data_IF_399035274593
#
_entry.id   IF_399035274593
#
_cell.length_a   1.000
_cell.length_b   1.000
_cell.length_c   1.000
_cell.angle_alpha   90.00
_cell.angle_beta   90.00
_cell.angle_gamma   90.00
#
_symmetry.space_group_name_H-M   'P 1'
#
loop_
_entity.id
_entity.type
_entity.pdbx_description
1 polymer ?
#
# COMPACT_ATOMS: atom_id res chain seq x y z
N UNK A 1 -27.30 -0.96 -69.96
CA UNK A 1 -27.42 -2.31 -69.03
C UNK A 1 -26.52 -3.20 -70.33
N UNK A 2 -25.65 -4.25 -69.48
CA UNK A 2 -25.36 -4.38 -68.53
C UNK A 2 -24.12 -4.28 -68.08
N UNK A 3 -23.53 -3.78 -67.19
CA UNK A 3 -23.86 -3.81 -65.36
C UNK A 3 -22.22 -5.35 -65.22
N UNK A 4 -20.87 -4.95 -64.62
CA UNK A 4 -20.41 -5.50 -63.40
C UNK A 4 -18.96 -4.28 -63.32
N UNK A 5 -19.09 -3.77 -62.03
CA UNK A 5 -17.77 -3.62 -61.38
C UNK A 5 -17.77 -4.74 -60.32
N UNK A 6 -17.06 -6.13 -60.78
CA UNK A 6 -16.71 -7.30 -59.78
C UNK A 6 -15.49 -6.63 -58.37
N UNK A 7 -16.55 -6.72 -57.42
CA UNK A 7 -15.80 -6.36 -55.82
C UNK A 7 -14.92 -7.74 -56.22
N UNK A 8 -14.02 -7.47 -55.30
CA UNK A 8 -13.13 -8.60 -54.35
C UNK A 8 -11.64 -7.65 -54.13
N UNK A 9 -11.81 -6.29 -53.22
CA UNK A 9 -11.08 -6.35 -52.08
C UNK A 9 -11.24 -7.18 -50.83
N UNK A 10 -11.77 -7.80 -50.80
CA UNK A 10 -11.90 -8.62 -49.46
C UNK A 10 -10.77 -8.30 -48.49
N UNK A 11 -10.59 -7.93 -48.23
CA UNK A 11 -9.70 -7.78 -46.22
C UNK A 11 -9.03 -9.18 -46.43
N UNK A 12 -7.71 -8.15 -46.98
CA UNK A 12 -6.73 -8.95 -45.79
C UNK A 12 -6.49 -8.84 -44.45
N UNK A 13 -7.49 -9.56 -44.05
CA UNK A 13 -7.36 -9.30 -42.46
C UNK A 13 -7.20 -10.66 -41.83
N UNK A 14 -5.91 -10.11 -40.91
CA UNK A 14 -5.59 -11.14 -39.87
C UNK A 14 -5.29 -12.83 -40.01
N UNK A 15 -5.27 -13.20 -41.38
CA UNK A 15 -4.62 -14.46 -41.22
C UNK A 15 -3.22 -14.60 -40.82
N UNK A 16 -2.16 -14.39 -40.05
CA UNK A 16 -1.10 -14.75 -39.54
C UNK A 16 -1.65 -16.01 -38.45
N UNK A 17 -1.64 -17.21 -39.99
CA UNK A 17 -1.77 -18.68 -39.57
C UNK A 17 -1.14 -18.75 -38.07
N UNK A 18 -2.31 -19.24 -37.15
CA UNK A 18 -2.12 -19.77 -35.82
C UNK A 18 -1.71 -20.73 -36.15
N UNK A 19 0.00 -21.36 -36.20
CA UNK A 19 1.15 -22.12 -35.88
C UNK A 19 0.57 -23.44 -34.51
N UNK A 20 -0.04 -24.23 -34.44
CA UNK A 20 -0.05 -24.98 -33.54
C UNK A 20 1.00 -25.37 -32.68
N UNK A 21 2.53 -25.52 -33.22
CA UNK A 21 3.92 -25.56 -32.46
C UNK A 21 3.73 -24.18 -31.55
N UNK A 22 3.48 -23.26 -32.02
CA UNK A 22 3.67 -22.00 -31.35
C UNK A 22 2.97 -21.78 -29.96
N UNK A 23 1.75 -22.68 -30.16
CA UNK A 23 0.20 -22.44 -28.93
C UNK A 23 1.09 -23.20 -28.06
N UNK A 24 1.94 -24.51 -28.55
CA UNK A 24 1.87 -25.66 -26.75
C UNK A 24 3.57 -25.14 -26.60
N UNK A 25 4.58 -24.01 -27.35
CA UNK A 25 5.68 -23.72 -26.41
C UNK A 25 5.28 -22.31 -25.83
N UNK A 26 3.52 -21.38 -26.31
CA UNK A 26 3.51 -20.49 -24.87
C UNK A 26 2.50 -21.00 -23.71
N UNK A 27 1.67 -22.33 -24.17
CA UNK A 27 0.88 -22.59 -23.27
C UNK A 27 1.86 -23.46 -22.13
N UNK A 28 3.25 -24.10 -22.32
CA UNK A 28 4.52 -24.41 -21.38
C UNK A 28 5.58 -23.55 -20.67
N UNK A 29 5.38 -22.17 -21.75
CA UNK A 29 5.68 -20.39 -21.45
C UNK A 29 4.81 -20.15 -19.99
N UNK A 30 3.80 -20.24 -20.02
CA UNK A 30 2.62 -19.88 -19.53
C UNK A 30 2.43 -20.57 -18.10
N UNK A 31 2.72 -21.76 -18.18
CA UNK A 31 2.69 -22.56 -17.00
C UNK A 31 3.58 -22.57 -15.95
N UNK A 32 4.97 -22.69 -16.43
CA UNK A 32 6.19 -22.40 -16.23
C UNK A 32 6.45 -20.97 -14.64
N UNK A 33 5.85 -19.80 -15.65
CA UNK A 33 6.18 -18.34 -15.39
C UNK A 33 4.81 -18.61 -14.31
N UNK A 34 3.95 -19.24 -14.06
CA UNK A 34 2.18 -18.90 -13.30
C UNK A 34 3.00 -19.54 -12.07
N UNK A 35 3.36 -20.32 -12.23
CA UNK A 35 3.54 -21.56 -10.88
C UNK A 35 4.95 -21.16 -10.26
N UNK A 36 5.74 -20.42 -11.07
CA UNK A 36 7.13 -20.09 -10.27
C UNK A 36 6.64 -18.58 -9.67
N UNK A 37 5.56 -17.85 -9.99
CA UNK A 37 5.35 -16.38 -9.57
C UNK A 37 4.58 -17.22 -8.69
N UNK A 38 3.31 -18.13 -8.72
CA UNK A 38 2.42 -18.23 -7.49
C UNK A 38 3.28 -19.38 -6.16
N UNK A 39 4.36 -19.78 -6.85
CA UNK A 39 4.99 -20.53 -5.41
C UNK A 39 5.67 -19.42 -4.77
N UNK A 40 5.93 -18.61 -5.03
CA UNK A 40 6.84 -17.29 -4.30
C UNK A 40 5.70 -16.41 -3.46
N UNK A 41 4.59 -15.83 -4.13
CA UNK A 41 3.85 -15.00 -3.28
C UNK A 41 1.85 -15.49 -4.20
N UNK A 42 1.41 -15.29 -3.34
CA UNK A 42 -0.12 -15.29 -3.96
C UNK A 42 -0.32 -13.82 -4.53
N UNK A 43 -0.81 -14.27 -6.14
CA UNK A 43 -1.39 -13.27 -7.00
C UNK A 43 -2.52 -13.04 -7.08
N UNK A 44 -3.07 -11.96 -7.67
CA UNK A 44 -4.56 -12.05 -8.06
C UNK A 44 -4.37 -12.56 -8.94
N UNK A 45 -5.70 -12.63 -10.20
CA UNK A 45 -6.50 -13.15 -11.44
C UNK A 45 -5.39 -11.99 -12.44
N UNK A 46 -5.75 -10.83 -11.66
CA UNK A 46 -5.45 -9.39 -12.66
C UNK A 46 -3.85 -9.57 -12.86
N UNK A 47 -3.27 -9.41 -11.62
CA UNK A 47 -2.04 -10.05 -11.25
C UNK A 47 -0.88 -11.28 -12.03
N UNK A 48 -1.59 -12.23 -12.02
CA UNK A 48 -1.23 -13.28 -13.16
C UNK A 48 -1.18 -13.02 -14.66
N UNK A 49 -2.79 -12.20 -14.79
CA UNK A 49 -2.63 -11.88 -16.18
C UNK A 49 -2.00 -10.88 -16.52
N UNK A 50 -1.57 -10.02 -16.21
CA UNK A 50 -0.44 -8.75 -16.54
C UNK A 50 0.99 -9.12 -16.44
N UNK A 51 1.32 -10.52 -15.68
CA UNK A 51 2.60 -10.81 -15.61
C UNK A 51 2.83 -12.02 -16.87
N UNK A 52 1.92 -12.87 -17.60
CA UNK A 52 1.93 -13.19 -18.37
C UNK A 52 1.94 -12.04 -19.84
N UNK A 53 0.79 -11.36 -19.54
CA UNK A 53 1.13 -9.93 -20.84
C UNK A 53 2.01 -9.70 -21.08
N UNK A 54 2.81 -9.25 -19.83
CA UNK A 54 4.32 -8.46 -20.06
C UNK A 54 5.75 -9.78 -19.94
N UNK A 55 5.25 -11.24 -21.24
CA UNK A 55 6.19 -12.01 -21.59
C UNK A 55 5.72 -11.97 -22.57
N UNK A 56 4.60 -11.42 -23.01
CA UNK A 56 4.25 -11.43 -24.54
C UNK A 56 3.77 -13.12 -24.91
N UNK A 57 3.44 -13.70 -24.13
CA UNK A 57 2.66 -14.68 -24.56
C UNK A 57 0.76 -14.21 -24.63
N UNK A 58 0.26 -15.23 -25.99
CA UNK A 58 -0.86 -14.85 -26.33
C UNK A 58 -2.11 -14.81 -25.95
N UNK A 59 -2.81 -14.27 -25.68
CA UNK A 59 -3.72 -13.50 -25.02
C UNK A 59 -4.82 -14.83 -24.58
N UNK A 60 -4.98 -15.68 -25.72
CA UNK A 60 -5.83 -16.94 -25.57
C UNK A 60 -5.12 -17.61 -24.49
N UNK A 61 -4.02 -17.85 -24.67
CA UNK A 61 -3.40 -18.94 -23.80
C UNK A 61 -3.04 -18.04 -22.35
N UNK A 62 -3.09 -16.63 -22.50
CA UNK A 62 -3.03 -16.33 -21.07
C UNK A 62 -4.37 -16.80 -20.41
N UNK A 63 -5.37 -16.54 -21.24
CA UNK A 63 -6.75 -16.64 -20.22
C UNK A 63 -7.34 -17.95 -20.44
N UNK A 64 -6.49 -19.12 -20.92
CA UNK A 64 -7.16 -20.75 -20.87
C UNK A 64 -6.10 -21.10 -19.59
N UNK A 65 -4.86 -20.37 -18.90
CA UNK A 65 -4.01 -20.75 -18.36
C UNK A 65 -4.57 -20.11 -16.84
N UNK A 66 -4.84 -18.70 -16.61
CA UNK A 66 -5.62 -18.29 -15.92
C UNK A 66 -6.97 -18.87 -15.22
N UNK A 67 -7.54 -19.13 -16.61
CA UNK A 67 -9.02 -20.31 -16.19
C UNK A 67 -8.83 -21.99 -15.15
N UNK A 68 -7.59 -22.09 -16.23
CA UNK A 68 -7.00 -23.38 -15.55
C UNK A 68 -6.69 -23.40 -14.10
N UNK A 69 -5.86 -22.66 -13.98
CA UNK A 69 -5.32 -21.96 -12.14
C UNK A 69 -6.64 -21.88 -11.19
N UNK A 70 -7.54 -21.10 -11.59
CA UNK A 70 -8.61 -20.90 -10.96
C UNK A 70 -9.62 -22.45 -10.71
N UNK A 71 -9.77 -23.12 -12.03
CA UNK A 71 -10.25 -24.24 -11.78
C UNK A 71 -9.54 -25.28 -10.46
N UNK A 72 -8.17 -25.41 -10.46
CA UNK A 72 -7.63 -25.97 -9.66
C UNK A 72 -7.66 -24.97 -8.13
N UNK A 73 -7.81 -24.02 -8.13
CA UNK A 73 -7.74 -23.23 -7.01
C UNK A 73 -6.43 -22.58 -6.59
N UNK A 74 -5.43 -22.75 -7.52
CA UNK A 74 -4.46 -21.74 -7.25
C UNK A 74 -4.59 -20.37 -7.54
N UNK A 75 -5.61 -19.79 -8.49
CA UNK A 75 -6.09 -18.48 -8.09
C UNK A 75 -7.32 -18.41 -7.61
N UNK A 76 -7.10 -17.62 -5.98
CA UNK A 76 -8.50 -17.65 -5.79
C UNK A 76 -8.36 -15.80 -5.54
N UNK A 77 -8.91 -15.21 -5.54
CA UNK A 77 -8.94 -13.49 -5.28
C UNK A 77 -9.69 -13.59 -3.98
N UNK A 78 -10.64 -14.10 -3.59
CA UNK A 78 -11.18 -14.36 -2.02
C UNK A 78 -10.28 -14.60 -1.43
N UNK A 79 -9.91 -15.65 -1.15
CA UNK A 79 -8.44 -16.27 -0.19
C UNK A 79 -7.33 -15.45 -0.17
N UNK A 80 -6.98 -14.87 -1.16
CA UNK A 80 -6.27 -14.09 -1.22
C UNK A 80 -6.16 -12.83 -0.50
N UNK A 81 -7.90 -12.34 -0.48
CA UNK A 81 -8.02 -10.95 0.05
C UNK A 81 -7.97 -10.90 1.21
N UNK A 82 -8.73 -11.99 1.74
CA UNK A 82 -8.48 -12.86 3.26
C UNK A 82 -7.67 -12.48 4.27
N UNK A 83 -6.50 -13.51 3.62
CA UNK A 83 -4.91 -13.72 3.81
C UNK A 83 -4.36 -12.28 3.71
N UNK A 84 -4.80 -11.46 3.16
CA UNK A 84 -3.67 -10.06 2.98
C UNK A 84 -4.77 -9.16 4.28
N UNK A 85 -5.98 -9.23 4.30
CA UNK A 85 -6.14 -8.89 5.40
C UNK A 85 -5.94 -8.82 6.63
N UNK A 86 -5.94 -10.04 6.88
CA UNK A 86 -5.36 -10.97 8.36
C UNK A 86 -3.81 -10.50 8.32
N UNK A 87 -3.14 -10.53 7.59
CA UNK A 87 -1.83 -9.82 7.74
C UNK A 87 -1.19 -8.86 7.55
N UNK A 88 -2.35 -7.28 7.19
CA UNK A 88 -2.23 -6.04 7.14
C UNK A 88 -2.76 -5.58 8.73
N UNK A 89 -3.36 -5.83 8.79
CA UNK A 89 -4.48 -5.89 10.37
C UNK A 89 -3.42 -6.48 11.31
N UNK A 90 -2.70 -7.60 11.15
CA UNK A 90 -1.95 -8.35 12.32
C UNK A 90 -0.64 -7.10 12.52
N UNK A 91 0.07 -7.05 11.35
CA UNK A 91 1.63 -6.35 11.47
C UNK A 91 1.03 -4.90 11.20
N UNK A 92 0.55 -4.34 10.65
CA UNK A 92 0.29 -2.68 9.91
C UNK A 92 -1.01 -2.20 10.44
N UNK A 93 -1.95 -2.75 11.77
CA UNK A 93 -2.70 -2.40 11.86
C UNK A 93 -3.17 -1.28 11.40
N UNK A 94 -3.73 -1.80 10.35
CA UNK A 94 -4.55 -1.36 8.98
C UNK A 94 -6.19 -0.98 9.62
N UNK A 95 -6.63 -0.03 9.19
CA UNK A 95 -8.46 0.39 9.07
C UNK A 95 -8.68 -0.23 7.78
N UNK A 96 -9.79 -0.23 7.44
CA UNK A 96 -10.84 -0.61 6.69
C UNK A 96 -10.52 0.23 4.93
N UNK A 97 -10.32 1.38 5.64
CA UNK A 97 -9.76 2.53 4.60
C UNK A 97 -8.43 2.31 4.08
N UNK A 98 -7.79 2.04 4.52
CA UNK A 98 -6.60 1.47 4.04
C UNK A 98 -6.38 -0.10 3.78
N UNK A 99 -6.97 -0.64 4.49
CA UNK A 99 -7.17 -2.63 3.29
C UNK A 99 -7.56 -2.20 2.21
N UNK A 100 -8.65 -1.87 2.27
CA UNK A 100 -9.55 -1.54 0.82
C UNK A 100 -8.95 -1.05 -0.28
N UNK A 101 -7.70 0.35 -0.19
CA UNK A 101 -6.72 0.79 -0.61
C UNK A 101 -5.30 -0.11 -0.71
N UNK A 102 -4.93 -1.00 -0.35
CA UNK A 102 -4.02 -2.02 -0.58
C UNK A 102 -4.75 -3.24 -1.49
N UNK A 103 -5.71 -3.63 -1.27
CA UNK A 103 -6.57 -4.55 -2.14
C UNK A 103 -6.72 -4.34 -3.26
N UNK A 104 -7.57 -3.03 -3.71
CA UNK A 104 -7.66 -2.25 -4.95
C UNK A 104 -6.40 -2.03 -5.61
N UNK A 105 -5.16 -1.68 -4.90
CA UNK A 105 -3.84 -1.61 -5.30
C UNK A 105 -3.59 -2.90 -6.16
N UNK A 106 -3.64 -4.28 -5.42
CA UNK A 106 -3.23 -5.70 -6.08
C UNK A 106 -4.41 -5.96 -6.96
N UNK A 107 -5.33 -5.49 -7.35
CA UNK A 107 -6.19 -5.48 -8.64
C UNK A 107 -6.83 -6.81 -8.35
N UNK A 108 -7.23 -6.73 -6.61
CA UNK A 108 -8.23 -7.95 -6.33
C UNK A 108 -9.78 -7.51 -7.01
N UNK A 109 -10.65 -8.92 -7.05
CA UNK A 109 -11.92 -8.48 -7.49
C UNK A 109 -13.14 -7.49 -6.71
N UNK A 110 -13.65 -6.62 -6.87
CA UNK A 110 -14.20 -5.90 -6.00
C UNK A 110 -15.23 -6.72 -5.39
N UNK A 111 -16.00 -7.82 -5.51
CA UNK A 111 -16.29 -8.82 -4.92
C UNK A 111 -16.15 -9.21 -3.90
N UNK A 112 -14.91 -9.54 -4.07
CA UNK A 112 -13.51 -10.15 -3.03
C UNK A 112 -13.46 -9.55 -2.07
N UNK A 113 -13.18 -8.09 -2.45
CA UNK A 113 -12.51 -7.08 -1.60
C UNK A 113 -13.95 -6.79 -0.65
N UNK A 114 -14.83 -6.59 -1.72
CA UNK A 114 -15.93 -6.47 0.15
C UNK A 114 -16.33 -7.82 1.42
N UNK A 115 -16.29 -8.87 0.83
CA UNK A 115 -16.72 -9.62 1.18
C UNK A 115 -15.57 -10.09 2.20
N UNK A 116 -14.12 -10.03 1.86
CA UNK A 116 -13.11 -9.84 2.71
C UNK A 116 -13.05 -8.54 3.76
N UNK A 117 -13.79 -7.59 3.48
CA UNK A 117 -13.71 -6.45 4.53
C UNK A 117 -15.18 -6.64 5.23
N UNK A 118 -16.38 -7.62 5.18
CA UNK A 118 -16.73 -7.54 5.74
C UNK A 118 -17.37 -8.32 6.41
N UNK A 119 -16.14 -9.32 6.84
CA UNK A 119 -15.69 -10.55 7.95
C UNK A 119 -14.88 -9.58 8.85
N UNK A 120 -14.15 -8.40 8.74
CA UNK A 120 -13.48 -7.80 9.51
C UNK A 120 -14.34 -6.88 10.17
N UNK A 121 -14.64 -7.31 11.70
CA UNK A 121 -15.32 -6.81 12.68
C UNK A 121 -14.38 -6.21 13.76
N UNK A 122 -13.70 -5.61 13.76
CA UNK A 122 -12.58 -5.15 14.97
C UNK A 122 -13.69 -4.64 16.12
N UNK A 123 -12.98 -6.10 17.11
CA UNK A 123 -14.22 -6.45 18.55
C UNK A 123 -13.79 -5.02 19.16
N UNK A 124 -13.04 -4.19 19.16
CA UNK A 124 -12.36 -2.83 19.92
C UNK A 124 -11.29 -1.87 18.61
N UNK A 125 -11.96 -1.20 17.72
CA UNK A 125 -11.39 -0.33 17.21
C UNK A 125 -10.87 0.82 17.82
N UNK A 126 -11.64 1.31 19.30
CA UNK A 126 -11.59 2.34 19.48
C UNK A 126 -10.21 2.34 20.64
N UNK A 127 -9.70 1.08 21.42
CA UNK A 127 -9.07 0.82 21.83
C UNK A 127 -7.57 0.54 20.89
N UNK A 128 -7.50 0.03 19.48
CA UNK A 128 -6.42 -0.42 18.28
C UNK A 128 -6.15 1.16 18.32
N UNK A 129 -7.33 2.39 17.86
CA UNK A 129 -6.91 3.77 17.87
C UNK A 129 -5.94 4.40 18.64
N UNK A 130 -6.47 4.06 20.12
CA UNK A 130 -5.83 5.12 21.21
C UNK A 130 -4.43 4.41 21.26
N UNK A 131 -4.31 2.99 21.13
CA UNK A 131 -2.64 2.66 21.38
C UNK A 131 -2.01 2.97 20.10
N UNK A 132 -2.25 3.19 18.87
CA UNK A 132 -1.93 3.53 17.75
C UNK A 132 -1.43 5.28 18.19
N UNK A 133 -2.43 5.96 18.81
CA UNK A 133 -1.80 7.32 18.93
C UNK A 133 -1.00 7.74 20.23
N UNK A 134 -0.88 6.63 21.26
CA UNK A 134 0.04 6.72 22.11
C UNK A 134 1.44 6.52 21.62
N UNK A 135 1.74 5.08 21.28
CA UNK A 135 3.07 5.10 20.41
C UNK A 135 3.33 5.85 19.35
N UNK A 136 2.08 6.77 18.58
CA UNK A 136 3.00 7.80 17.86
C UNK A 136 3.75 9.09 18.83
N UNK A 137 2.60 9.12 19.84
CA UNK A 137 2.80 10.58 20.12
C UNK A 137 4.44 10.06 21.13
N UNK A 138 4.85 8.89 21.24
CA UNK A 138 6.12 9.04 22.21
C UNK A 138 6.96 8.83 20.87
N UNK A 139 6.99 9.02 20.00
CA UNK A 139 7.91 9.22 18.71
C UNK A 139 7.72 11.08 17.84
N UNK A 140 7.04 11.39 18.30
CA UNK A 140 6.33 13.25 17.66
C UNK A 140 7.24 14.03 18.64
N UNK A 141 7.66 14.15 19.80
CA UNK A 141 8.28 14.58 20.66
C UNK A 141 7.65 15.76 21.43
N UNK A 142 8.07 17.12 21.73
CA UNK A 142 7.01 17.71 21.97
C UNK A 142 7.11 18.97 21.23
N UNK A 143 6.17 19.32 20.86
CA UNK A 143 4.96 19.41 19.74
C UNK A 143 3.88 20.58 20.33
N UNK A 144 3.70 21.47 19.84
CA UNK A 144 2.51 22.44 20.08
C UNK A 144 1.26 21.74 19.82
N UNK A 145 -0.09 22.06 20.70
CA UNK A 145 -1.09 21.21 20.62
C UNK A 145 -2.02 20.35 19.26
N UNK A 146 -1.78 21.88 18.47
CA UNK A 146 -2.65 21.91 16.98
C UNK A 146 -1.77 21.53 16.41
N UNK A 147 -0.28 21.37 16.26
CA UNK A 147 0.59 20.59 15.24
C UNK A 147 0.96 19.25 15.85
N UNK A 148 0.63 19.01 17.08
CA UNK A 148 0.71 17.08 17.33
C UNK A 148 -1.00 16.45 16.74
N UNK A 149 -2.08 17.28 17.25
CA UNK A 149 -3.46 16.81 16.23
C UNK A 149 -2.92 16.44 15.24
N UNK A 150 -2.64 17.55 14.34
CA UNK A 150 -2.69 17.68 12.70
C UNK A 150 -2.02 16.52 12.46
N UNK A 151 -0.86 16.11 13.10
CA UNK A 151 0.26 15.12 12.73
C UNK A 151 -0.15 13.95 13.18
N UNK A 152 -0.99 13.56 14.31
CA UNK A 152 -2.07 12.24 15.02
C UNK A 152 -3.17 11.93 14.06
N UNK A 153 -3.57 12.67 13.43
CA UNK A 153 -4.65 12.52 12.77
C UNK A 153 -4.45 11.99 10.98
N UNK A 154 -3.68 13.34 10.42
CA UNK A 154 -2.94 12.19 9.61
C UNK A 154 -2.04 11.03 9.43
N UNK A 155 -1.90 10.86 10.44
CA UNK A 155 -1.02 9.27 11.13
C UNK A 155 -2.37 8.22 10.79
N UNK A 156 -3.02 8.37 11.08
CA UNK A 156 -4.26 7.57 11.50
C UNK A 156 -4.84 7.48 10.42
N UNK A 157 -5.29 8.36 9.40
CA UNK A 157 -5.55 8.69 8.11
C UNK A 157 -5.18 7.39 7.06
N UNK A 158 -3.32 7.84 7.23
CA UNK A 158 -2.51 6.86 6.15
C UNK A 158 -2.77 5.46 7.12
N UNK A 159 -3.07 5.19 8.43
CA UNK A 159 -3.67 3.53 8.80
C UNK A 159 -4.87 3.42 8.83
N UNK A 160 -6.06 4.30 8.18
CA UNK A 160 -7.25 3.65 7.62
C UNK A 160 -7.90 3.52 8.85
N UNK A 161 -7.62 4.78 9.70
CA UNK A 161 -8.36 4.99 10.63
C UNK A 161 -8.87 6.74 10.98
N UNK A 162 -10.13 6.38 10.43
CA UNK A 162 -10.42 8.02 10.10
C UNK A 162 -11.82 8.26 11.14
N UNK A 163 -12.81 9.48 10.58
CA UNK A 163 -14.09 9.54 11.66
C UNK A 163 -13.46 10.15 12.97
N UNK A 164 -15.12 9.79 13.42
CA UNK A 164 -15.06 10.68 14.98
C UNK A 164 -14.29 9.87 15.84
N UNK A 165 -14.01 8.46 15.88
CA UNK A 165 -13.52 7.70 16.72
C UNK A 165 -11.91 8.14 16.67
N UNK A 166 -11.49 8.12 15.57
CA UNK A 166 -9.67 8.87 15.31
C UNK A 166 -9.38 10.10 16.29
N UNK A 167 -10.84 11.62 15.76
CA UNK A 167 -10.93 12.58 16.43
C UNK A 167 -10.90 12.34 18.01
N UNK A 168 -11.66 11.64 18.67
CA UNK A 168 -11.57 11.68 19.77
C UNK A 168 -10.45 10.91 21.13
N UNK A 169 -10.02 10.19 20.32
CA UNK A 169 -9.03 9.16 20.88
C UNK A 169 -7.70 10.36 20.30
N UNK A 170 -7.46 11.11 19.41
CA UNK A 170 -6.24 12.09 19.24
C UNK A 170 -6.79 13.06 20.64
N UNK A 171 -7.59 13.44 20.69
CA UNK A 171 -8.20 14.98 21.47
C UNK A 171 -7.78 14.13 23.02
N UNK A 172 -8.52 13.40 23.74
CA UNK A 172 -8.36 12.61 24.67
C UNK A 172 -6.88 12.44 24.83
N UNK A 173 -5.75 12.06 24.09
CA UNK A 173 -4.77 11.57 24.44
C UNK A 173 -3.75 12.99 24.24
N UNK A 174 -4.12 14.08 24.10
CA UNK A 174 -3.63 15.46 23.92
C UNK A 174 -3.94 16.29 25.20
N UNK A 175 -5.58 15.61 25.79
CA UNK A 175 -5.75 16.22 26.94
C UNK A 175 -5.25 15.84 28.09
N UNK A 176 -4.65 14.39 27.86
CA UNK A 176 -3.99 13.77 28.68
C UNK A 176 -2.37 13.67 29.32
N UNK A 177 -1.78 14.39 28.22
CA UNK A 177 -0.43 14.87 27.92
C UNK A 177 -0.52 16.36 28.35
N UNK A 178 -1.50 16.77 28.88
CA UNK A 178 -2.01 18.61 29.61
C UNK A 178 -1.67 19.46 28.63
N UNK A 179 -1.75 19.01 27.43
CA UNK A 179 -1.26 20.20 25.87
C UNK A 179 -2.82 21.13 25.58
N UNK A 180 -3.49 21.59 27.06
CA UNK A 180 -4.38 22.43 26.94
C UNK A 180 -4.57 23.11 25.80
N UNK A 181 -5.80 23.14 24.85
CA UNK A 181 -5.90 23.84 23.44
C UNK A 181 -5.50 25.34 23.73
N UNK A 182 -4.92 26.05 22.99
CA UNK A 182 -4.89 27.88 23.98
C UNK A 182 -6.76 28.00 23.74
N UNK A 183 -6.81 28.86 24.31
CA UNK A 183 -8.33 29.20 24.24
C UNK A 183 -8.25 29.81 23.18
N UNK A 184 -9.17 29.94 22.05
CA UNK A 184 -9.66 30.30 20.86
C UNK A 184 -9.65 31.72 21.49
N UNK A 185 -9.09 32.93 20.71
CA UNK A 185 -8.90 33.97 21.00
C UNK A 185 -10.34 33.97 20.63
N UNK A 186 -11.76 34.60 21.18
CA UNK A 186 -12.43 35.10 20.71
C UNK A 186 -12.28 36.59 19.93
N UNK A 187 -11.67 36.27 18.93
CA UNK A 187 -11.52 37.85 18.11
C UNK A 187 -12.44 38.20 17.84
N UNK A 188 -13.83 38.82 18.19
CA UNK A 188 -14.88 39.42 18.14
C UNK A 188 -14.75 41.03 18.82
N UNK A 189 -13.83 41.45 18.59
CA UNK A 189 -13.75 42.54 19.45
C UNK A 189 -12.33 43.90 18.49
N UNK A 190 -13.40 44.86 18.00
CA UNK A 190 -12.93 46.37 17.50
C UNK A 190 -12.38 46.49 16.25
N UNK A 191 -13.22 46.47 15.22
CA UNK A 191 -12.92 47.42 13.90
C UNK A 191 -13.18 48.75 14.56
N UNK A 192 -11.91 49.09 15.33
CA UNK A 192 -11.90 50.92 15.44
C UNK A 192 -10.16 50.88 14.52
N UNK A 193 -9.66 52.23 13.82
CA UNK A 193 -8.93 51.96 13.00
C UNK A 193 -8.49 52.45 11.49
N UNK A 194 -8.84 53.77 11.49
CA UNK A 194 -8.35 54.66 9.84
C UNK A 194 -7.12 54.29 9.77
N UNK A 195 -7.34 54.08 8.28
CA UNK A 195 -5.78 54.81 7.65
C UNK A 195 -6.07 54.06 6.59
N UNK A 196 -6.27 54.44 5.44
CA UNK A 196 -5.99 54.08 4.34
C UNK A 196 -5.34 55.51 3.37
N UNK A 197 -4.24 55.58 3.40
CA UNK A 197 -3.40 56.47 3.06
C UNK A 197 -2.50 56.07 1.87
N UNK A 198 -2.88 57.05 0.77
CA UNK A 198 -2.52 56.94 -0.40
C UNK A 198 -1.16 56.94 -1.14
N UNK A 199 -0.34 56.37 -1.55
CA UNK A 199 0.90 56.91 -2.04
C UNK A 199 1.69 55.37 -2.11
N UNK A 200 2.38 55.19 -3.57
CA UNK A 200 2.53 55.83 -4.80
C UNK A 200 3.93 55.02 -5.57
N UNK A 201 3.87 55.30 -6.92
CA UNK A 201 4.53 54.08 -7.68
C UNK A 201 6.29 53.42 -7.34
N UNK A 202 6.04 52.70 -8.19
CA UNK A 202 7.85 52.37 -8.18
C UNK A 202 8.07 50.58 -8.77
N UNK A 203 7.71 50.98 -10.55
CA UNK A 203 8.00 50.43 -11.46
C UNK A 203 9.66 49.97 -11.66
N UNK A 204 10.20 49.05 -11.73
CA UNK A 204 12.11 48.65 -11.94
C UNK A 204 12.44 47.48 -11.53
N UNK A 205 13.06 47.03 -12.81
CA UNK A 205 14.35 45.90 -12.23
C UNK A 205 14.13 44.60 -12.14
N UNK A 206 13.68 44.11 -13.62
CA UNK A 206 14.33 42.54 -13.71
C UNK A 206 15.63 42.70 -13.79
N UNK A 207 16.47 41.84 -12.85
CA UNK A 207 18.14 41.65 -13.46
C UNK A 207 17.45 40.59 -13.61
N UNK A 208 18.58 40.26 -14.70
CA UNK A 208 19.04 38.54 -15.12
C UNK A 208 20.03 38.13 -13.80
N UNK A 209 19.75 36.83 -13.50
CA UNK A 209 20.83 35.90 -13.34
C UNK A 209 20.99 35.00 -14.53
N UNK A 210 22.49 35.36 -14.96
CA UNK A 210 23.17 34.60 -15.83
C UNK A 210 24.38 34.33 -14.84
N UNK A 211 24.77 32.71 -15.19
CA UNK A 211 26.24 32.35 -14.90
C UNK A 211 26.89 32.52 -12.96
N UNK A 212 26.80 31.49 -12.78
CA UNK A 212 28.95 31.18 -12.49
C UNK A 212 28.53 29.69 -12.33
N UNK A 213 29.24 29.48 -13.29
CA UNK A 213 29.82 27.83 -13.82
C UNK A 213 31.41 27.77 -13.05
N UNK A 214 31.64 26.65 -12.68
CA UNK A 214 32.67 26.65 -11.89
C UNK A 214 33.87 26.81 -10.53
N UNK A 215 33.69 25.89 -9.45
CA UNK A 215 34.73 25.24 -8.73
C UNK A 215 35.05 24.42 -8.74
N UNK A 216 36.16 23.92 -8.68
CA UNK A 216 37.42 22.76 -9.11
C UNK A 216 37.73 21.97 -8.09
N UNK A 217 37.61 20.87 -8.34
CA UNK A 217 38.39 19.45 -7.82
C UNK A 217 39.96 20.37 -6.86
N UNK A 218 39.64 19.38 -5.28
CA UNK A 218 40.77 19.21 -4.50
C UNK A 218 40.16 18.63 -3.53
N UNK A 219 40.81 17.34 -2.64
CA UNK A 219 41.65 16.60 -2.71
C UNK A 219 42.12 16.13 -1.62
N UNK A 220 41.78 14.64 -1.48
CA UNK A 220 43.10 13.68 -0.55
C UNK A 220 42.71 14.12 1.39
N UNK A 221 42.36 13.23 2.35
CA UNK A 221 43.46 12.48 2.36
C UNK A 221 42.96 11.50 3.59
N UNK A 222 43.07 10.26 3.69
CA UNK A 222 43.41 9.76 4.76
C UNK A 222 43.03 9.46 6.23
N UNK A 223 41.77 8.77 6.97
CA UNK A 223 42.66 7.79 7.97
C UNK A 223 41.10 7.52 8.96
N UNK A 224 41.44 6.44 10.05
CA UNK A 224 41.86 5.09 9.68
C UNK A 224 40.84 4.64 10.83
N UNK A 225 41.06 3.79 11.46
CA UNK A 225 40.75 3.17 12.65
C UNK A 225 39.26 2.52 13.57
N UNK A 226 38.84 1.89 13.48
CA UNK A 226 38.91 0.51 13.91
C UNK A 226 37.70 -0.33 14.58
N UNK A 227 37.94 -1.76 14.22
CA UNK A 227 38.22 -2.90 14.82
C UNK A 227 37.92 -3.46 16.54
N UNK A 228 36.83 -4.82 16.73
CA UNK A 228 36.49 -5.28 17.81
C UNK A 228 35.12 -5.19 17.78
N UNK A 229 34.50 -6.67 18.24
CA UNK A 229 35.21 -7.70 18.62
C UNK A 229 33.93 -8.30 19.06
N UNK A 230 33.60 -9.60 18.66
CA UNK A 230 33.30 -11.27 19.43
C UNK A 230 31.94 -11.22 20.50
N UNK A 231 30.89 -11.88 20.70
CA UNK A 231 30.53 -13.36 21.89
C UNK A 231 29.62 -13.51 21.26
N UNK A 232 29.21 -14.87 21.08
CA UNK A 232 29.44 -16.40 21.72
C UNK A 232 29.15 -16.58 23.05
N UNK A 233 27.63 -17.15 22.94
CA UNK A 233 27.44 -18.31 24.13
C UNK A 233 26.01 -18.58 23.06
N UNK A 234 25.84 -20.16 23.07
CA UNK A 234 25.68 -21.25 23.46
C UNK A 234 24.94 -21.27 25.26
N UNK A 235 23.69 -21.84 24.72
CA UNK A 235 22.93 -22.32 25.37
C UNK A 235 21.87 -23.03 25.63
N UNK A 236 22.44 -24.72 25.50
CA UNK A 236 21.70 -25.72 24.97
C UNK A 236 20.43 -25.63 27.21
N UNK A 237 19.21 -25.87 26.53
CA UNK A 237 18.48 -26.38 27.66
C UNK A 237 17.38 -27.34 27.08
N UNK A 238 17.22 -28.54 27.18
CA UNK A 238 16.43 -30.18 27.56
C UNK A 238 15.36 -29.86 28.58
N UNK A 239 14.45 -29.66 28.42
CA UNK A 239 13.30 -30.85 29.24
C UNK A 239 12.20 -30.93 28.00
N UNK A 240 12.18 -32.53 28.14
CA UNK A 240 11.38 -33.86 28.84
C UNK A 240 10.15 -33.49 29.50
N UNK A 241 9.77 -34.36 29.10
CA UNK A 241 8.93 -35.30 30.04
C UNK A 241 6.60 -34.61 30.17
N UNK A 242 6.13 -35.97 29.61
CA UNK A 242 4.19 -36.09 30.30
C UNK A 242 3.55 -35.36 30.30
N UNK A 243 2.73 -35.35 29.38
CA UNK A 243 1.37 -36.43 30.06
C UNK A 243 0.48 -36.50 29.07
N UNK A 244 -0.24 -37.79 28.20
CA UNK A 244 -0.94 -38.50 28.48
C UNK A 244 -2.24 -38.30 27.98
N UNK A 245 -2.79 -39.08 26.59
CA UNK A 245 -4.18 -38.95 25.71
C UNK A 245 -5.31 -39.50 26.49
N UNK A 246 -5.87 -38.75 26.73
CA UNK A 246 -7.52 -38.78 27.42
C UNK A 246 -8.11 -39.32 26.56
N UNK A 247 -8.51 -40.64 26.33
CA UNK A 247 -9.45 -41.26 25.50
C UNK A 247 -10.99 -41.05 26.64
N UNK A 248 -12.07 -40.52 25.68
CA UNK A 248 -13.12 -41.04 26.10
C UNK A 248 -13.94 -41.73 24.88
N UNK A 249 -14.31 -42.54 25.69
CA UNK A 249 -15.31 -43.47 24.60
C UNK A 249 -16.84 -43.50 25.31
N UNK A 250 -17.97 -42.78 25.23
CA UNK A 250 -18.68 -43.20 25.31
C UNK A 250 -20.46 -43.30 24.37
N UNK A 251 -20.76 -44.41 24.46
CA UNK A 251 -22.12 -44.78 23.73
C UNK A 251 -21.93 -43.91 22.02
#
# INVERSE_FOLDING_TARGET
MPSTPSGSGQEATDNVAFLPGVREADEKRAENVSLHALGRRGMSRAEVVDLLARREIDPIVVQAEVQRLEGVGLIDDAALAATLVDRLVDRKKFGPTALRAELVRRRIDPQAIESALALQEPDDEGALIATLVEERMRRIGALDRETAERRLLSYLARKGHGGSAAREAVRSALDEAGLERAPRSSGFGSRGGSGFGSRGGGSGGFGSRSGNSGFSSRGSSSSSSSSSSSSSSAGTGRSSASDGPRRVEFE
#
